data_IF_286358956080
#
_entry.id   IF_286358956080
#
_cell.length_a   1.000
_cell.length_b   1.000
_cell.length_c   1.000
_cell.angle_alpha   90.00
_cell.angle_beta   90.00
_cell.angle_gamma   90.00
#
_symmetry.space_group_name_H-M   'P 1'
#
loop_
_entity.id
_entity.type
_entity.pdbx_description
1 polymer ?
#
# COMPACT_ATOMS: atom_id res chain seq x y z
N UNK A 1 -53.14 -2.91 -29.06
CA UNK A 1 -52.50 -2.65 -27.07
C UNK A 1 -51.69 -2.96 -26.47
N UNK A 2 -50.36 -2.48 -28.06
CA UNK A 2 -48.84 -2.89 -27.55
C UNK A 2 -48.08 -1.01 -27.17
N UNK A 3 -48.81 -0.11 -26.92
CA UNK A 3 -48.12 1.02 -26.69
C UNK A 3 -47.80 1.28 -25.09
N UNK A 4 -48.94 0.90 -24.12
CA UNK A 4 -48.20 0.52 -22.44
C UNK A 4 -47.38 0.03 -22.20
N UNK A 5 -47.42 -1.15 -22.63
CA UNK A 5 -46.45 -1.97 -22.42
C UNK A 5 -44.84 -2.00 -23.67
N UNK A 6 -44.94 -1.47 -24.62
CA UNK A 6 -43.18 -0.89 -25.03
C UNK A 6 -43.06 0.33 -23.66
N UNK A 7 -43.85 0.70 -23.74
CA UNK A 7 -43.62 2.12 -22.90
C UNK A 7 -42.78 1.52 -21.56
N UNK A 8 -44.01 0.44 -20.53
CA UNK A 8 -43.27 -0.41 -19.57
C UNK A 8 -41.82 -0.68 -19.64
N UNK A 9 -41.93 -1.46 -20.96
CA UNK A 9 -40.23 -1.93 -21.09
C UNK A 9 -39.07 -1.03 -21.61
N UNK A 10 -39.60 0.19 -21.95
CA UNK A 10 -38.60 1.23 -22.26
C UNK A 10 -38.30 1.97 -21.20
N UNK A 11 -39.22 1.95 -20.38
CA UNK A 11 -39.10 3.15 -18.37
C UNK A 11 -38.70 1.97 -18.01
N UNK A 12 -38.28 -0.08 -18.04
CA UNK A 12 -37.84 -0.83 -17.25
C UNK A 12 -36.37 -0.64 -17.59
N UNK A 13 -36.15 -0.72 -19.48
CA UNK A 13 -34.86 -0.53 -19.68
C UNK A 13 -34.03 1.11 -18.83
N UNK A 14 -34.68 1.83 -19.23
CA UNK A 14 -34.00 3.11 -18.55
C UNK A 14 -34.01 3.51 -16.88
N UNK A 15 -34.91 2.64 -16.58
CA UNK A 15 -34.81 2.34 -14.84
C UNK A 15 -33.60 1.10 -14.48
N UNK A 16 -32.99 0.32 -15.88
CA UNK A 16 -32.32 -0.71 -15.64
C UNK A 16 -31.30 -0.21 -15.14
N UNK A 17 -30.22 -0.07 -14.26
CA UNK A 17 -28.71 0.22 -14.16
C UNK A 17 -27.63 -0.26 -15.07
N UNK A 18 -27.84 1.08 -16.12
CA UNK A 18 -26.87 0.72 -17.22
C UNK A 18 -24.86 -0.04 -16.25
N UNK A 19 -25.24 -1.53 -16.77
CA UNK A 19 -23.94 -1.91 -16.65
C UNK A 19 -22.92 -2.13 -17.28
N UNK A 20 -21.60 -1.58 -17.20
CA UNK A 20 -20.69 -1.24 -17.67
C UNK A 20 -19.29 -2.40 -17.11
N UNK A 21 -19.24 -3.34 -18.18
CA UNK A 21 -18.36 -4.27 -18.24
C UNK A 21 -16.76 -3.83 -19.16
N UNK A 22 -16.05 -4.56 -18.25
CA UNK A 22 -14.15 -4.21 -18.38
C UNK A 22 -13.51 -4.98 -18.03
N UNK A 23 -12.52 -5.77 -19.40
CA UNK A 23 -11.75 -6.77 -18.96
C UNK A 23 -10.30 -6.26 -19.05
N UNK A 24 -9.23 -6.28 -18.06
CA UNK A 24 -7.89 -5.81 -18.23
C UNK A 24 -7.07 -6.88 -17.71
N UNK A 25 -5.91 -6.55 -17.85
CA UNK A 25 -4.72 -7.93 -17.17
C UNK A 25 -3.57 -7.35 -16.78
N UNK A 26 -2.84 -7.02 -15.98
CA UNK A 26 -2.36 -6.47 -15.57
C UNK A 26 -0.90 -7.17 -14.98
N UNK A 27 0.20 -6.75 -15.43
CA UNK A 27 1.46 -7.73 -15.31
C UNK A 27 2.67 -6.64 -14.63
N UNK A 28 2.73 -6.87 -13.50
CA UNK A 28 4.06 -5.79 -12.25
C UNK A 28 5.25 -7.10 -12.69
N UNK A 29 6.19 -6.28 -12.30
CA UNK A 29 7.20 -6.95 -12.23
C UNK A 29 7.90 -6.08 -11.22
N UNK A 30 8.35 -7.03 -9.69
CA UNK A 30 9.10 -6.16 -8.87
C UNK A 30 10.44 -6.69 -8.84
N UNK A 31 11.39 -5.65 -8.87
CA UNK A 31 13.17 -6.29 -8.06
C UNK A 31 13.42 -5.77 -6.84
N UNK A 32 13.71 -6.22 -6.06
CA UNK A 32 14.06 -6.15 -4.51
C UNK A 32 15.70 -6.05 -4.88
N UNK A 33 16.08 -4.76 -4.74
CA UNK A 33 17.94 -4.71 -4.84
C UNK A 33 18.13 -5.14 -3.52
N UNK A 34 19.77 -5.63 -2.78
CA UNK A 34 19.80 -6.05 -1.69
C UNK A 34 20.53 -4.43 -0.77
N UNK A 35 20.74 -3.54 -1.98
CA UNK A 35 21.35 -2.93 -1.37
C UNK A 35 20.32 -1.56 -0.59
N UNK A 36 19.21 -2.03 -0.57
CA UNK A 36 17.95 -1.07 0.25
C UNK A 36 17.90 -1.94 1.47
N UNK A 37 18.29 -3.20 1.68
CA UNK A 37 18.27 -4.13 2.92
C UNK A 37 19.53 -4.86 3.57
N UNK A 38 19.86 -3.89 3.89
CA UNK A 38 22.04 -4.55 4.67
C UNK A 38 21.50 -4.82 5.92
N UNK A 39 20.67 -5.41 6.65
CA UNK A 39 20.66 -6.53 7.68
C UNK A 39 19.22 -7.99 7.41
N UNK A 40 18.76 -7.77 5.93
CA UNK A 40 17.70 -8.78 5.45
C UNK A 40 18.44 -9.25 4.86
N UNK A 41 18.78 -10.77 4.76
CA UNK A 41 19.21 -11.98 4.48
C UNK A 41 18.00 -12.40 3.82
N UNK A 42 16.96 -11.66 2.43
CA UNK A 42 16.07 -12.17 2.23
C UNK A 42 16.24 -12.83 0.68
N UNK A 43 15.96 -13.64 0.30
CA UNK A 43 16.32 -14.98 -0.92
C UNK A 43 15.70 -14.47 -1.95
N UNK A 44 14.41 -13.32 -2.33
CA UNK A 44 13.71 -13.40 -3.31
C UNK A 44 14.02 -12.01 -4.01
N UNK A 45 14.44 -12.34 -5.55
CA UNK A 45 15.44 -11.56 -6.16
C UNK A 45 14.01 -11.06 -7.44
N UNK A 46 12.86 -11.15 -7.56
CA UNK A 46 12.05 -11.02 -8.01
C UNK A 46 11.21 -11.53 -8.17
N UNK A 47 9.90 -10.34 -8.39
CA UNK A 47 8.48 -10.84 -8.11
C UNK A 47 8.05 -10.80 -9.79
N UNK A 48 7.42 -11.64 -9.94
CA UNK A 48 5.95 -11.05 -11.24
C UNK A 48 4.69 -11.20 -11.07
N UNK A 49 4.14 -10.84 -11.09
CA UNK A 49 2.38 -10.64 -10.50
C UNK A 49 1.88 -10.36 -11.92
N UNK A 50 0.96 -11.62 -12.28
CA UNK A 50 0.28 -12.05 -13.44
C UNK A 50 -1.24 -11.52 -12.79
N UNK A 51 -2.03 -10.62 -13.12
CA UNK A 51 -3.22 -10.05 -12.01
C UNK A 51 -4.24 -9.98 -14.14
N UNK A 52 -5.28 -10.58 -14.27
CA UNK A 52 -6.23 -10.41 -14.89
C UNK A 52 -7.15 -9.89 -13.73
N UNK A 53 -8.22 -8.87 -14.37
CA UNK A 53 -8.99 -8.59 -13.91
C UNK A 53 -10.12 -7.97 -14.33
N UNK A 54 -11.34 -8.66 -14.06
CA UNK A 54 -12.96 -8.22 -14.25
C UNK A 54 -13.53 -6.91 -13.99
N UNK A 55 -14.11 -6.17 -14.45
CA UNK A 55 -14.60 -4.77 -13.72
C UNK A 55 -15.91 -4.87 -13.89
N UNK A 56 -17.09 -4.69 -12.85
CA UNK A 56 -18.21 -4.58 -13.78
C UNK A 56 -18.79 -3.35 -12.71
N UNK A 57 -19.17 -2.31 -13.76
CA UNK A 57 -19.50 -1.06 -13.32
C UNK A 57 -20.86 -0.53 -12.77
N UNK A 58 -22.00 -0.98 -12.01
CA UNK A 58 -23.31 -0.38 -11.81
C UNK A 58 -23.33 0.96 -11.86
N UNK A 59 -24.10 1.50 -12.28
CA UNK A 59 -24.09 3.22 -12.18
C UNK A 59 -25.54 3.66 -12.17
N UNK A 60 -26.48 4.73 -11.13
CA UNK A 60 -27.11 5.27 -11.47
C UNK A 60 -26.73 6.60 -11.47
N UNK A 61 -27.78 7.69 -11.10
CA UNK A 61 -27.54 9.09 -11.40
C UNK A 61 -27.17 9.17 -10.12
N UNK A 62 -27.24 8.98 -9.15
CA UNK A 62 -26.47 9.13 -7.74
C UNK A 62 -25.50 8.43 -7.02
N UNK A 63 -25.69 6.93 -7.49
CA UNK A 63 -25.05 6.03 -6.78
C UNK A 63 -23.90 5.27 -7.92
N UNK A 64 -23.02 4.91 -7.66
CA UNK A 64 -21.91 4.19 -8.49
C UNK A 64 -21.57 3.00 -8.25
N UNK A 65 -21.52 1.73 -8.23
CA UNK A 65 -21.14 0.93 -7.41
C UNK A 65 -20.20 -0.34 -8.32
N UNK A 66 -19.03 0.04 -8.25
CA UNK A 66 -17.93 -0.96 -8.36
C UNK A 66 -17.52 -2.47 -8.12
N UNK A 67 -17.56 -3.43 -8.76
CA UNK A 67 -17.07 -4.65 -8.28
C UNK A 67 -15.73 -5.15 -9.24
N UNK A 68 -14.93 -5.10 -8.69
CA UNK A 68 -13.52 -6.17 -9.30
C UNK A 68 -13.12 -7.27 -9.06
N UNK A 69 -12.91 -8.03 -10.02
CA UNK A 69 -12.35 -9.71 -9.34
C UNK A 69 -11.13 -9.44 -10.04
N UNK A 70 -10.08 -9.59 -9.52
CA UNK A 70 -8.91 -10.19 -9.92
C UNK A 70 -8.08 -11.05 -9.22
N UNK A 71 -7.80 -12.04 -9.49
CA UNK A 71 -7.35 -13.61 -9.21
C UNK A 71 -5.68 -12.75 -9.90
N UNK A 72 -4.99 -13.16 -9.05
CA UNK A 72 -3.17 -12.57 -8.61
C UNK A 72 -2.66 -14.20 -8.84
N UNK A 73 -1.69 -14.34 -9.98
CA UNK A 73 -0.71 -15.26 -10.42
C UNK A 73 0.55 -14.46 -9.58
N UNK A 74 1.32 -14.72 -8.40
CA UNK A 74 2.53 -14.32 -8.05
C UNK A 74 3.65 -15.58 -8.68
N UNK A 75 4.66 -15.32 -9.33
CA UNK A 75 5.86 -15.83 -9.25
C UNK A 75 7.06 -15.64 -8.90
N UNK A 76 7.71 -15.26 -7.71
CA UNK A 76 8.91 -15.51 -7.31
C UNK A 76 9.50 -16.34 -7.11
N UNK A 77 10.99 -15.56 -8.12
CA UNK A 77 12.48 -16.54 -7.70
C UNK A 77 13.30 -16.18 -6.65
N UNK A 78 12.90 -17.11 -5.67
CA UNK A 78 14.15 -17.50 -4.89
C UNK A 78 14.87 -18.25 -5.48
N UNK A 79 16.54 -17.53 -4.97
CA UNK A 79 17.65 -18.06 -5.04
C UNK A 79 18.06 -19.69 -5.34
N UNK A 80 17.23 -20.09 -5.00
CA UNK A 80 17.13 -21.81 -5.42
C UNK A 80 15.91 -22.63 -6.13
N UNK A 81 14.61 -22.36 -6.03
CA UNK A 81 13.57 -22.47 -6.38
C UNK A 81 12.40 -20.97 -7.01
N UNK A 82 11.76 -20.89 -8.43
CA UNK A 82 10.53 -20.49 -8.46
C UNK A 82 9.19 -21.26 -7.82
N UNK A 83 8.80 -19.92 -6.96
CA UNK A 83 7.69 -20.95 -6.75
C UNK A 83 5.96 -19.71 -7.39
N UNK A 84 4.86 -20.61 -7.30
CA UNK A 84 4.08 -20.01 -7.57
C UNK A 84 3.06 -19.94 -6.38
N UNK A 85 2.45 -18.54 -6.10
CA UNK A 85 1.25 -18.12 -5.28
C UNK A 85 0.17 -18.08 -5.99
N UNK A 86 -0.87 -18.13 -5.69
CA UNK A 86 -2.48 -17.78 -6.08
C UNK A 86 -3.11 -17.13 -4.83
N UNK A 87 -3.53 -15.84 -5.64
CA UNK A 87 -4.17 -14.93 -4.28
C UNK A 87 -5.25 -14.85 -5.63
N UNK A 88 -6.34 -14.94 -4.87
CA UNK A 88 -8.29 -13.86 -5.58
C UNK A 88 -8.26 -12.58 -4.65
N UNK A 89 -8.36 -11.52 -5.15
CA UNK A 89 -8.59 -10.17 -4.52
C UNK A 89 -10.04 -9.86 -5.29
N UNK A 90 -10.96 -9.37 -4.01
CA UNK A 90 -12.32 -8.92 -4.25
C UNK A 90 -12.36 -7.52 -3.85
N UNK A 91 -12.63 -6.54 -4.77
CA UNK A 91 -12.76 -5.31 -4.76
C UNK A 91 -14.34 -4.60 -4.86
N UNK A 92 -14.85 -4.48 -3.73
CA UNK A 92 -16.13 -3.60 -4.09
C UNK A 92 -15.99 -2.06 -3.50
N UNK A 93 -16.57 -0.95 -4.52
CA UNK A 93 -16.98 0.08 -4.15
C UNK A 93 -18.02 0.69 -4.52
N UNK A 94 -18.30 1.75 -3.21
CA UNK A 94 -19.57 2.40 -3.91
C UNK A 94 -19.67 4.04 -3.52
N UNK A 95 -19.84 4.24 -4.78
CA UNK A 95 -19.37 5.99 -4.74
C UNK A 95 -21.17 6.56 -4.49
N UNK A 96 -21.43 7.58 -3.66
CA UNK A 96 -22.80 7.88 -3.67
C UNK A 96 -22.74 9.55 -3.66
N UNK A 97 -23.27 10.15 -4.49
CA UNK A 97 -23.13 11.70 -4.63
C UNK A 97 -24.05 11.70 -4.07
N UNK A 98 -23.59 13.35 -3.18
CA UNK A 98 -24.86 13.66 -2.32
C UNK A 98 -25.21 14.99 -3.09
N UNK A 99 -24.14 15.74 -3.65
CA UNK A 99 -23.88 17.13 -4.43
C UNK A 99 -22.90 17.16 -5.63
N UNK A 100 -22.62 17.69 -6.63
CA UNK A 100 -22.10 17.84 -7.67
C UNK A 100 -20.69 17.71 -7.35
N UNK A 101 -20.04 18.82 -5.58
CA UNK A 101 -18.85 18.45 -5.40
C UNK A 101 -18.50 17.90 -4.20
N UNK A 102 -19.58 17.25 -3.67
CA UNK A 102 -19.36 16.19 -2.99
C UNK A 102 -19.82 14.90 -2.80
N UNK A 103 -18.84 13.83 -2.84
CA UNK A 103 -19.49 12.26 -2.82
C UNK A 103 -18.93 11.38 -2.02
N UNK A 104 -19.65 10.88 -1.67
CA UNK A 104 -19.49 9.76 -0.36
C UNK A 104 -18.87 8.38 -0.95
N UNK A 105 -17.79 7.91 -0.14
CA UNK A 105 -17.56 6.61 -0.80
C UNK A 105 -17.13 5.01 0.36
N UNK A 106 -17.61 4.03 0.02
CA UNK A 106 -17.73 3.09 1.16
C UNK A 106 -16.90 2.17 -0.34
N UNK A 107 -15.62 1.49 0.60
CA UNK A 107 -14.54 0.86 -0.25
C UNK A 107 -14.56 -0.69 1.12
N UNK A 108 -14.42 -1.85 -0.12
CA UNK A 108 -14.20 -2.93 0.53
C UNK A 108 -13.17 -3.87 -0.44
N UNK A 109 -11.88 -4.27 0.21
CA UNK A 109 -11.32 -5.06 -0.47
C UNK A 109 -10.93 -6.29 0.44
N UNK A 110 -11.02 -7.25 -0.59
CA UNK A 110 -10.42 -8.86 0.30
C UNK A 110 -9.85 -9.29 -0.26
N UNK A 111 -8.14 -9.54 -0.20
CA UNK A 111 -7.65 -10.54 -1.17
C UNK A 111 -7.20 -12.20 0.14
N UNK A 112 -7.73 -13.56 -0.31
CA UNK A 112 -7.30 -14.82 -0.06
C UNK A 112 -6.43 -15.21 -0.83
N UNK A 113 -5.71 -16.08 -0.41
CA UNK A 113 -4.72 -17.08 -0.97
C UNK A 113 -3.64 -17.61 -0.12
N UNK A 114 -2.85 -18.72 -0.77
CA UNK A 114 -2.22 -19.08 -0.18
C UNK A 114 -0.50 -18.46 0.18
N UNK A 115 -0.07 -18.80 1.28
CA UNK A 115 1.36 -18.40 1.77
C UNK A 115 2.08 -19.68 1.69
N UNK A 116 2.97 -19.07 1.27
CA UNK A 116 4.38 -20.43 1.94
C UNK A 116 5.07 -19.93 2.56
N UNK A 117 4.87 -20.67 3.96
CA UNK A 117 5.62 -20.32 5.26
C UNK A 117 6.92 -21.35 5.10
N UNK A 118 6.86 -21.77 4.26
CA UNK A 118 8.48 -23.01 4.25
C UNK A 118 9.52 -21.99 3.69
N UNK A 119 9.43 -20.85 3.44
CA UNK A 119 10.54 -19.70 2.62
C UNK A 119 10.89 -18.88 4.05
N UNK A 120 10.12 -18.63 4.91
CA UNK A 120 9.95 -17.82 5.82
C UNK A 120 10.22 -18.34 7.34
N UNK A 121 10.74 -20.09 7.43
CA UNK A 121 11.43 -20.54 8.37
C UNK A 121 12.39 -19.85 9.48
N UNK A 122 12.68 -18.51 9.36
CA UNK A 122 13.47 -17.72 10.44
C UNK A 122 11.90 -16.88 11.16
N UNK A 123 11.13 -16.81 11.45
CA UNK A 123 10.39 -16.43 11.92
C UNK A 123 11.46 -14.94 13.11
N UNK A 124 10.86 -14.17 13.16
CA UNK A 124 11.13 -12.80 13.79
C UNK A 124 10.70 -13.35 15.29
N UNK A 125 11.98 -14.39 15.77
CA UNK A 125 12.71 -14.60 17.41
C UNK A 125 13.67 -14.15 16.94
N UNK A 126 14.52 -13.31 17.26
CA UNK A 126 15.95 -12.92 18.04
C UNK A 126 16.21 -13.26 18.88
N UNK A 127 16.35 -14.24 19.04
CA UNK A 127 17.34 -15.37 20.23
C UNK A 127 16.42 -15.56 21.63
N UNK A 128 15.60 -15.07 21.64
CA UNK A 128 14.83 -15.16 22.93
C UNK A 128 13.52 -15.64 23.05
N UNK A 129 12.39 -15.89 22.28
CA UNK A 129 11.25 -16.27 22.16
C UNK A 129 10.76 -17.71 21.75
N UNK A 130 10.50 -18.83 22.41
CA UNK A 130 10.14 -20.14 22.25
C UNK A 130 8.96 -19.89 21.55
N UNK A 131 9.46 -19.79 20.16
CA UNK A 131 8.16 -20.30 18.57
C UNK A 131 8.79 -21.75 19.12
N UNK A 132 7.60 -22.24 19.18
CA UNK A 132 7.19 -24.11 19.43
C UNK A 132 7.57 -24.01 17.81
N UNK A 133 8.37 -25.22 17.42
CA UNK A 133 9.28 -25.36 16.35
C UNK A 133 8.02 -26.11 15.87
N UNK A 134 7.15 -25.51 14.70
CA UNK A 134 5.73 -26.30 13.80
C UNK A 134 6.26 -27.31 12.83
N UNK A 135 6.10 -28.51 14.09
CA UNK A 135 5.80 -29.90 13.11
C UNK A 135 5.48 -29.80 12.04
N UNK A 136 6.46 -30.38 11.42
CA UNK A 136 5.90 -31.00 9.89
C UNK A 136 5.26 -29.91 8.77
N UNK A 137 5.70 -29.44 7.79
CA UNK A 137 5.43 -29.05 6.47
C UNK A 137 4.43 -28.81 6.13
N UNK A 138 3.68 -27.47 6.97
CA UNK A 138 2.64 -26.97 6.30
C UNK A 138 2.78 -26.26 4.57
N UNK A 139 2.66 -26.92 3.84
CA UNK A 139 3.24 -26.89 1.81
C UNK A 139 2.63 -25.17 2.06
N UNK A 140 1.11 -25.05 2.61
CA UNK A 140 0.59 -24.03 2.12
C UNK A 140 -0.24 -23.30 4.16
N UNK A 141 -0.28 -22.04 4.07
CA UNK A 141 -1.21 -21.07 5.02
C UNK A 141 -1.96 -20.33 4.21
N UNK A 142 -3.22 -21.07 4.54
CA UNK A 142 -4.50 -19.55 4.10
C UNK A 142 -4.25 -17.95 4.67
N UNK A 143 -3.94 -17.02 4.22
CA UNK A 143 -3.62 -15.71 4.47
C UNK A 143 -5.21 -15.31 3.53
N UNK A 144 -5.15 -13.71 4.91
CA UNK A 144 -6.37 -12.94 4.57
C UNK A 144 -5.59 -11.31 4.61
N UNK A 145 -6.02 -10.55 3.69
CA UNK A 145 -5.94 -9.20 4.14
C UNK A 145 -7.47 -8.64 3.75
N UNK A 146 -7.97 -7.83 4.42
CA UNK A 146 -9.54 -7.61 4.26
C UNK A 146 -9.33 -6.09 4.78
N UNK A 147 -9.20 -5.14 3.85
CA UNK A 147 -9.82 -3.71 4.06
C UNK A 147 -11.25 -3.04 3.67
N UNK A 148 -11.70 -2.62 4.89
CA UNK A 148 -13.28 -2.57 4.80
C UNK A 148 -13.03 -0.58 5.21
N UNK A 149 -13.42 0.45 3.69
CA UNK A 149 -12.86 1.75 4.36
C UNK A 149 -13.83 2.63 4.13
N UNK A 150 -14.24 3.76 4.36
CA UNK A 150 -15.62 4.78 4.58
C UNK A 150 -14.78 6.01 4.16
N UNK A 151 -15.50 6.97 3.13
CA UNK A 151 -14.69 8.29 2.96
C UNK A 151 -15.54 9.16 2.29
N UNK A 152 -14.88 10.17 1.70
CA UNK A 152 -15.09 11.12 0.78
C UNK A 152 -14.44 11.68 -0.27
N UNK A 153 -14.79 12.56 -1.58
CA UNK A 153 -14.08 13.10 -2.30
C UNK A 153 -15.17 14.33 -2.14
N UNK A 154 -14.20 15.61 -2.73
CA UNK A 154 -14.94 17.08 -2.58
C UNK A 154 -14.23 17.47 -2.90
N UNK A 155 -14.48 18.67 -3.84
CA UNK A 155 -13.92 19.95 -4.31
C UNK A 155 -14.09 21.21 -3.65
N UNK A 156 -14.77 21.31 -2.98
CA UNK A 156 -15.27 22.32 -1.54
C UNK A 156 -15.93 23.37 -2.43
N UNK A 157 -16.19 23.47 -3.65
CA UNK A 157 -17.08 24.30 -4.74
C UNK A 157 -15.48 25.55 -4.95
N UNK A 158 -14.87 24.72 -4.57
CA UNK A 158 -12.99 25.90 -5.26
C UNK A 158 -12.66 25.11 -6.53
N UNK A 159 -12.27 25.62 -7.27
CA UNK A 159 -12.10 25.59 -8.54
C UNK A 159 -10.29 25.08 -8.77
N UNK A 160 -10.49 24.38 -9.30
CA UNK A 160 -9.49 22.98 -9.25
C UNK A 160 -8.77 22.35 -7.98
N UNK A 161 -9.27 22.64 -7.08
CA UNK A 161 -9.69 21.70 -5.73
C UNK A 161 -10.00 20.53 -5.36
N UNK A 162 -9.25 19.37 -5.36
CA UNK A 162 -9.86 17.92 -5.27
C UNK A 162 -9.22 17.73 -4.14
N UNK A 163 -9.89 16.98 -2.93
CA UNK A 163 -9.72 16.46 -1.29
C UNK A 163 -10.17 15.29 -1.79
N UNK A 164 -9.54 14.55 -1.38
CA UNK A 164 -10.24 12.87 -1.01
C UNK A 164 -9.86 11.97 0.27
N UNK A 165 -10.48 11.69 1.37
CA UNK A 165 -9.88 11.14 2.78
C UNK A 165 -10.65 9.86 2.67
N UNK A 166 -10.04 8.86 3.21
CA UNK A 166 -10.81 7.55 3.47
C UNK A 166 -10.17 6.99 5.11
N UNK A 167 -10.98 6.80 5.61
CA UNK A 167 -10.45 5.91 7.06
C UNK A 167 -11.40 4.31 7.41
N UNK A 168 -9.95 3.51 7.00
CA UNK A 168 -10.37 2.16 6.93
C UNK A 168 -9.75 1.45 8.11
N UNK A 169 -10.44 -0.17 8.39
CA UNK A 169 -9.76 -1.08 8.95
C UNK A 169 -9.51 -1.97 8.65
N UNK A 170 -8.26 -2.23 8.94
CA UNK A 170 -7.41 -3.26 7.98
C UNK A 170 -7.15 -4.57 9.00
N UNK A 171 -7.27 -5.83 8.53
CA UNK A 171 -7.19 -7.13 8.95
C UNK A 171 -6.20 -7.57 7.95
N UNK A 172 -5.00 -8.26 8.33
CA UNK A 172 -4.00 -8.29 7.39
C UNK A 172 -3.15 -9.66 8.31
N UNK A 173 -3.33 -10.97 8.01
CA UNK A 173 -2.62 -12.01 8.40
C UNK A 173 -3.49 -13.75 7.81
N UNK A 174 -2.37 -14.78 8.93
CA UNK A 174 -2.78 -16.08 8.68
C UNK A 174 -4.50 -16.03 8.83
N UNK A 175 -5.27 -16.98 8.16
CA UNK A 175 -6.39 -17.43 8.38
C UNK A 175 -5.91 -19.24 9.34
N UNK A 176 -5.09 -19.70 9.01
CA UNK A 176 -4.65 -20.85 10.21
C UNK A 176 -3.89 -21.05 11.39
N UNK A 177 -4.18 -22.16 12.04
CA UNK A 177 -3.61 -21.34 13.53
C UNK A 177 -2.15 -21.85 13.35
N UNK A 178 -0.92 -20.58 13.94
CA UNK A 178 -1.84 -20.73 15.42
C UNK A 178 -2.22 -19.13 15.07
N UNK A 179 -3.23 -18.87 14.81
CA UNK A 179 -3.97 -17.33 14.63
C UNK A 179 -4.77 -17.09 15.33
N UNK A 180 -4.68 -17.43 16.79
CA UNK A 180 -4.40 -17.19 18.55
C UNK A 180 -3.51 -17.88 19.04
N UNK A 181 -2.25 -17.29 19.38
CA UNK A 181 -1.39 -17.58 20.29
C UNK A 181 -1.94 -18.49 21.74
N UNK A 182 -1.83 -19.71 22.15
CA UNK A 182 -1.82 -20.24 23.39
C UNK A 182 -0.92 -19.81 24.10
N UNK A 183 -0.19 -19.11 24.18
CA UNK A 183 0.87 -17.97 24.94
C UNK A 183 1.37 -16.95 24.23
N UNK A 184 1.47 -15.65 24.57
CA UNK A 184 1.43 -14.61 24.18
C UNK A 184 3.09 -14.58 23.33
N UNK A 185 2.87 -14.87 22.09
CA UNK A 185 4.72 -14.83 21.53
C UNK A 185 4.90 -15.92 20.92
N UNK A 186 3.88 -16.57 20.41
CA UNK A 186 3.65 -18.14 19.28
C UNK A 186 3.29 -17.85 18.00
N UNK A 187 2.98 -17.08 17.47
CA UNK A 187 3.15 -16.22 16.08
C UNK A 187 4.10 -16.84 15.25
N UNK A 188 3.79 -17.64 13.54
CA UNK A 188 4.99 -17.53 13.16
C UNK A 188 4.94 -16.59 12.03
N UNK A 189 3.49 -16.17 12.15
CA UNK A 189 3.39 -14.94 11.09
C UNK A 189 2.21 -14.05 11.83
N UNK A 190 2.35 -13.03 12.54
CA UNK A 190 2.00 -11.84 13.21
C UNK A 190 0.51 -11.56 12.67
N UNK A 191 -0.22 -11.44 13.00
CA UNK A 191 -1.53 -10.58 12.45
C UNK A 191 -1.93 -9.52 13.17
N UNK A 192 -2.25 -8.73 12.16
CA UNK A 192 -2.20 -7.27 11.79
C UNK A 192 -3.67 -6.86 12.01
N UNK A 193 -3.44 -5.56 12.50
CA UNK A 193 -5.32 -5.10 12.54
C UNK A 193 -5.29 -3.62 13.21
N UNK A 194 -5.85 -2.60 12.49
CA UNK A 194 -5.56 -1.38 12.25
C UNK A 194 -6.46 -0.53 11.97
N UNK A 195 -6.76 0.49 12.43
CA UNK A 195 -7.33 1.52 11.41
C UNK A 195 -5.84 2.45 10.35
N UNK A 196 -6.30 2.70 9.34
CA UNK A 196 -5.94 3.07 8.37
C UNK A 196 -6.41 4.51 7.95
N UNK A 197 -5.84 5.31 8.03
CA UNK A 197 -5.59 7.05 7.06
C UNK A 197 -5.31 7.35 6.08
N UNK A 198 -6.15 7.90 5.11
CA UNK A 198 -5.58 8.25 3.94
C UNK A 198 -6.38 9.22 3.53
N UNK A 199 -5.20 10.39 3.33
CA UNK A 199 -6.07 11.92 2.90
C UNK A 199 -4.99 12.48 1.85
N UNK A 200 -5.72 12.64 0.67
CA UNK A 200 -5.21 13.40 -0.52
C UNK A 200 -5.71 14.64 -1.20
N UNK A 201 -4.89 15.77 -0.99
CA UNK A 201 -5.69 16.72 -1.61
C UNK A 201 -4.28 17.21 -3.14
N UNK A 202 -5.47 17.56 -4.21
CA UNK A 202 -5.09 18.08 -5.44
C UNK A 202 -5.10 19.35 -5.83
N UNK A 203 -4.41 20.56 -5.86
CA UNK A 203 -4.70 21.68 -6.09
C UNK A 203 -4.10 22.34 -7.59
N UNK A 204 -4.84 22.55 -8.87
CA UNK A 204 -4.22 22.43 -10.37
C UNK A 204 -3.64 23.82 -10.48
N UNK A 205 -2.11 24.13 -10.10
CA UNK A 205 -1.74 25.21 -10.40
C UNK A 205 -1.90 25.97 -11.76
N UNK A 206 -1.87 25.35 -12.87
CA UNK A 206 -1.67 25.53 -14.23
C UNK A 206 -2.06 24.61 -14.85
N UNK A 207 -2.94 24.32 -15.99
CA UNK A 207 -3.20 23.23 -17.31
C UNK A 207 -2.63 21.87 -16.97
N UNK A 208 -1.11 22.09 -16.59
CA UNK A 208 -0.13 21.02 -16.22
C UNK A 208 0.59 20.74 -15.31
N UNK A 209 0.64 21.81 -13.88
CA UNK A 209 0.95 21.74 -13.06
C UNK A 209 0.22 21.47 -11.89
N UNK A 210 0.54 20.21 -11.34
CA UNK A 210 -0.70 19.76 -9.93
C UNK A 210 0.20 20.27 -8.63
N UNK A 211 -0.05 20.82 -7.68
CA UNK A 211 0.08 20.70 -6.17
C UNK A 211 -0.04 19.60 -5.23
N UNK A 212 0.32 18.46 -4.61
CA UNK A 212 -0.24 17.18 -4.25
C UNK A 212 -0.20 17.38 -2.22
N UNK A 213 -0.74 16.97 -1.75
CA UNK A 213 -0.91 16.17 -0.56
C UNK A 213 -0.86 15.27 0.08
N UNK A 214 -0.54 14.50 -0.04
CA UNK A 214 -0.53 12.73 0.86
C UNK A 214 -0.50 12.95 2.29
N UNK A 215 -1.48 12.52 3.24
CA UNK A 215 -1.44 12.20 4.53
C UNK A 215 -1.65 11.02 4.30
N UNK A 216 -1.33 10.09 5.09
CA UNK A 216 -1.15 8.09 5.51
C UNK A 216 -0.96 8.43 6.54
N UNK A 217 -1.92 7.15 7.83
CA UNK A 217 -2.04 7.07 8.94
C UNK A 217 -2.25 5.65 8.78
N UNK A 218 -1.05 5.79 10.26
CA UNK A 218 -1.78 3.99 10.69
C UNK A 218 -1.37 3.55 11.73
N UNK A 219 -2.16 2.58 12.85
CA UNK A 219 -1.73 2.25 13.78
C UNK A 219 -1.69 0.92 14.23
N UNK A 220 -1.13 -0.06 14.12
CA UNK A 220 -0.84 -1.55 13.64
C UNK A 220 -1.01 -2.29 15.23
N UNK A 221 -2.03 -2.79 15.19
CA UNK A 221 -2.09 -4.02 16.65
C UNK A 221 -1.48 -5.04 16.03
N UNK A 222 -0.55 -5.51 16.63
CA UNK A 222 0.23 -7.04 15.80
C UNK A 222 -0.39 -8.38 17.42
N UNK A 223 -1.10 -9.49 16.89
CA UNK A 223 -1.18 -10.38 17.26
C UNK A 223 -0.10 -11.00 18.80
N UNK A 224 1.25 -10.45 18.56
CA UNK A 224 2.46 -10.47 18.99
C UNK A 224 2.44 -9.54 20.61
N UNK A 225 1.03 -8.79 20.50
CA UNK A 225 1.31 -7.67 21.48
C UNK A 225 1.58 -6.62 21.41
N UNK A 226 2.98 -6.67 20.17
CA UNK A 226 3.24 -5.48 19.75
C UNK A 226 2.53 -4.16 18.99
N UNK A 227 2.74 -2.81 19.43
CA UNK A 227 1.55 -2.25 18.61
C UNK A 227 2.84 -1.16 17.65
N UNK A 228 2.28 -0.55 16.63
CA UNK A 228 3.43 0.25 15.77
C UNK A 228 2.34 1.45 15.21
N UNK A 229 2.77 2.88 15.28
CA UNK A 229 1.78 4.01 14.26
C UNK A 229 2.95 4.51 13.68
N UNK A 230 2.59 4.81 12.51
CA UNK A 230 2.93 5.34 11.41
C UNK A 230 2.45 6.70 11.12
N UNK A 231 2.28 7.91 11.15
CA UNK A 231 2.40 9.25 9.97
C UNK A 231 2.83 9.77 9.24
N UNK A 232 2.45 9.33 7.90
CA UNK A 232 3.24 10.31 6.98
C UNK A 232 2.90 11.22 6.70
N UNK A 233 3.55 12.32 5.85
CA UNK A 233 3.08 13.60 5.30
C UNK A 233 3.78 13.65 4.27
N UNK A 234 3.53 14.03 2.90
CA UNK A 234 4.18 14.12 1.59
C UNK A 234 3.80 15.04 0.72
N UNK A 235 4.18 16.36 0.73
CA UNK A 235 3.42 17.54 0.07
C UNK A 235 4.19 16.73 -1.69
N UNK A 236 3.47 16.94 -2.71
CA UNK A 236 4.04 16.83 -3.85
C UNK A 236 3.73 17.74 -5.28
N UNK A 237 4.70 17.29 -6.39
CA UNK A 237 4.49 18.41 -7.23
C UNK A 237 3.88 16.87 -8.00
N UNK A 238 3.01 17.49 -9.31
CA UNK A 238 2.51 16.47 -10.31
C UNK A 238 3.40 17.53 -11.92
N UNK A 239 3.84 17.41 -12.70
CA UNK A 239 3.90 18.11 -14.00
C UNK A 239 3.51 16.86 -15.21
N UNK A 240 2.50 17.22 -16.33
CA UNK A 240 1.97 16.94 -17.39
C UNK A 240 2.83 17.18 -18.53
N UNK A 241 3.71 16.85 -18.47
CA UNK A 241 4.04 17.25 -20.04
C UNK A 241 3.80 16.92 -20.99
N UNK A 242 2.78 16.41 -21.23
CA UNK A 242 1.58 15.81 -22.35
C UNK A 242 0.35 15.24 -21.92
N UNK A 243 -0.72 15.18 -22.47
CA UNK A 243 -2.13 14.85 -21.86
C UNK A 243 -1.91 13.05 -21.36
N UNK A 244 -0.79 12.47 -22.10
CA UNK A 244 -0.64 10.90 -21.62
C UNK A 244 0.85 11.03 -21.16
N UNK A 245 1.85 11.88 -20.86
CA UNK A 245 2.59 11.51 -19.89
C UNK A 245 2.80 12.42 -18.84
N UNK A 246 2.75 12.21 -17.67
CA UNK A 246 3.13 12.59 -15.95
C UNK A 246 4.17 12.03 -15.76
N UNK A 247 4.47 13.17 -14.79
CA UNK A 247 5.76 12.95 -13.78
C UNK A 247 4.82 13.50 -12.37
N UNK A 248 4.88 12.58 -11.16
CA UNK A 248 5.17 13.11 -10.40
C UNK A 248 5.90 12.54 -9.13
N UNK A 249 6.25 13.73 -8.40
CA UNK A 249 7.17 13.88 -7.00
C UNK A 249 6.67 13.62 -5.86
N UNK A 250 7.11 12.90 -4.52
CA UNK A 250 6.12 13.66 -3.28
C UNK A 250 7.24 13.14 -2.56
N UNK A 251 8.23 14.28 -1.96
CA UNK A 251 8.83 14.31 -0.97
C UNK A 251 7.81 14.08 0.47
N UNK A 252 8.58 13.67 1.21
CA UNK A 252 7.61 13.72 2.80
C UNK A 252 8.12 13.44 3.83
N UNK A 253 7.92 13.24 5.01
CA UNK A 253 8.31 12.84 6.25
C UNK A 253 7.18 11.93 6.98
N UNK A 254 8.16 10.89 7.50
CA UNK A 254 7.21 9.96 8.41
C UNK A 254 7.56 10.07 10.03
N UNK A 255 6.59 9.88 10.56
CA UNK A 255 6.87 10.02 12.21
C UNK A 255 6.23 8.85 12.77
N UNK A 256 7.09 8.10 13.40
CA UNK A 256 6.67 6.49 13.43
C UNK A 256 6.88 6.57 15.11
N UNK A 257 5.97 5.47 15.62
CA UNK A 257 6.10 4.97 17.27
C UNK A 257 5.98 3.75 17.39
N UNK A 258 7.37 3.12 17.95
CA UNK A 258 6.86 1.70 18.36
C UNK A 258 7.12 1.60 19.99
N UNK A 259 5.78 1.15 20.26
CA UNK A 259 5.21 0.48 21.37
C UNK A 259 5.92 -1.04 21.92
N UNK A 260 6.98 -1.12 22.15
CA UNK A 260 7.67 -2.01 22.81
C UNK A 260 6.39 -3.08 23.53
N UNK A 261 6.77 -4.46 23.57
CA UNK A 261 6.36 -4.96 24.28
C UNK A 261 6.57 -5.56 25.90
N UNK A 262 8.32 -5.55 26.09
CA UNK A 262 8.45 -5.01 27.43
C UNK A 262 8.48 -3.94 28.53
N UNK A 263 8.37 -4.10 29.21
CA UNK A 263 7.58 -3.27 30.40
C UNK A 263 8.66 -1.94 30.68
N UNK A 264 10.17 -2.84 30.52
CA UNK A 264 11.48 -2.12 30.43
C UNK A 264 11.77 -1.42 29.39
N UNK A 265 11.46 -1.52 27.98
CA UNK A 265 11.50 -0.89 27.22
C UNK A 265 10.78 0.15 26.84
N UNK A 266 11.42 1.77 26.63
CA UNK A 266 10.41 2.84 26.77
C UNK A 266 9.88 2.80 25.00
N UNK A 267 8.86 3.55 24.76
CA UNK A 267 8.63 3.76 23.27
C UNK A 267 9.62 4.52 22.60
N UNK A 268 9.82 4.50 21.52
CA UNK A 268 10.54 4.79 20.57
C UNK A 268 10.07 5.82 19.78
N UNK A 269 10.35 6.46 19.45
CA UNK A 269 10.00 7.31 18.13
C UNK A 269 11.05 7.71 17.17
N UNK A 270 10.31 7.69 15.94
CA UNK A 270 10.93 7.56 14.68
C UNK A 270 11.42 8.88 13.46
N UNK A 271 11.37 9.65 13.20
CA UNK A 271 11.28 9.95 12.04
C UNK A 271 12.28 9.60 10.97
N UNK A 272 11.43 9.90 9.82
CA UNK A 272 11.95 8.97 8.44
C UNK A 272 11.83 10.22 7.08
N UNK A 273 12.67 10.30 6.35
CA UNK A 273 12.46 10.65 5.02
C UNK A 273 11.61 9.65 4.34
N UNK A 274 10.37 10.54 3.54
CA UNK A 274 10.06 9.37 2.30
C UNK A 274 9.95 10.00 1.34
N UNK A 275 9.87 9.48 -0.17
CA UNK A 275 9.78 10.03 -1.41
C UNK A 275 9.16 8.73 -2.47
N UNK A 276 8.67 9.55 -3.00
CA UNK A 276 7.37 8.64 -4.17
C UNK A 276 7.38 9.17 -5.62
N UNK A 277 8.58 8.77 -6.12
CA UNK A 277 8.59 9.16 -7.78
C UNK A 277 7.77 8.00 -8.77
N UNK A 278 6.56 8.89 -9.49
CA UNK A 278 6.01 8.04 -10.29
C UNK A 278 6.14 8.75 -11.70
N UNK A 279 6.46 8.20 -12.73
CA UNK A 279 6.11 8.38 -14.10
C UNK A 279 5.26 7.16 -15.02
N UNK A 280 3.92 8.30 -15.46
CA UNK A 280 3.25 7.35 -16.36
C UNK A 280 3.53 7.84 -17.61
N UNK A 281 3.89 6.49 -18.55
CA UNK A 281 3.75 7.07 -19.90
C UNK A 281 2.88 6.07 -20.86
N UNK A 282 2.35 6.49 -21.84
CA UNK A 282 1.82 5.23 -23.04
C UNK A 282 2.81 4.59 -23.83
N UNK A 283 2.48 3.10 -23.90
CA UNK A 283 3.87 2.62 -24.66
C UNK A 283 2.90 2.36 -25.78
N UNK A 284 3.90 2.64 -26.73
CA UNK A 284 3.37 2.60 -28.59
C UNK A 284 3.33 1.16 -29.04
N UNK A 285 2.47 0.60 -28.82
CA UNK A 285 2.33 -0.92 -29.26
C UNK A 285 1.04 -0.87 -29.72
N UNK A 286 1.03 -0.50 -31.21
CA UNK A 286 -0.18 -0.10 -32.40
C UNK A 286 -0.95 0.77 -32.35
N UNK A 287 -2.12 0.67 -33.11
CA UNK A 287 -3.07 1.87 -32.80
C UNK A 287 -4.70 1.59 -32.13
N UNK A 288 -4.21 -0.24 -31.78
CA UNK A 288 -5.62 -0.73 -30.96
C UNK A 288 -5.44 -1.02 -29.85
N UNK A 289 -4.67 -0.56 -28.74
CA UNK A 289 -4.18 -1.24 -27.42
C UNK A 289 -3.56 -0.22 -26.42
N UNK A 290 -4.52 0.67 -25.87
CA UNK A 290 -3.65 1.70 -24.88
C UNK A 290 -3.28 0.65 -23.92
N UNK A 291 -2.01 0.50 -23.84
CA UNK A 291 -1.10 0.31 -23.22
C UNK A 291 -0.04 1.15 -22.13
N UNK A 292 -0.75 1.54 -20.91
CA UNK A 292 0.38 2.65 -20.36
C UNK A 292 1.22 1.67 -19.18
N UNK A 293 2.57 2.50 -19.38
CA UNK A 293 3.40 1.94 -18.94
C UNK A 293 3.61 2.61 -17.70
N UNK A 294 4.17 2.21 -15.82
CA UNK A 294 4.31 3.49 -14.96
C UNK A 294 5.57 2.33 -13.97
N UNK A 295 6.59 3.63 -14.20
CA UNK A 295 7.29 3.43 -13.41
C UNK A 295 7.64 3.82 -11.58
N UNK A 296 7.48 3.75 -11.29
CA UNK A 296 7.60 3.85 -10.08
C UNK A 296 8.68 3.34 -8.79
N UNK A 297 9.12 5.02 -8.59
CA UNK A 297 10.35 4.16 -6.99
C UNK A 297 9.94 4.86 -5.77
N UNK A 298 9.65 4.47 -4.84
CA UNK A 298 9.39 4.86 -3.29
C UNK A 298 10.49 4.17 -2.22
N UNK A 299 10.34 4.91 -1.63
CA UNK A 299 11.26 5.80 -0.17
C UNK A 299 10.32 5.52 0.71
N UNK A 300 9.72 4.62 1.30
CA UNK A 300 8.01 4.62 2.19
C UNK A 300 9.22 3.66 3.75
N UNK A 301 8.71 4.17 4.76
CA UNK A 301 8.96 3.18 6.21
C UNK A 301 8.38 2.06 6.14
N UNK A 302 8.67 0.56 6.30
CA UNK A 302 8.28 -0.11 6.38
C UNK A 302 7.83 -0.92 7.93
N UNK A 303 6.77 -0.91 7.73
CA UNK A 303 6.32 -1.76 9.22
C UNK A 303 6.94 -3.47 8.97
N UNK A 304 7.58 -4.41 9.41
CA UNK A 304 7.56 -5.68 9.39
C UNK A 304 7.09 -6.21 9.84
N UNK A 305 6.25 -6.90 8.88
CA UNK A 305 5.12 -8.23 9.77
C UNK A 305 5.72 -9.07 10.60
N UNK A 306 6.52 -9.26 10.21
CA UNK A 306 7.72 -10.08 10.82
C UNK A 306 8.28 -10.04 12.42
N UNK A 307 9.06 -8.92 11.96
CA UNK A 307 9.52 -8.65 12.96
C UNK A 307 9.17 -7.81 14.19
N UNK A 308 7.92 -7.52 13.60
CA UNK A 308 6.71 -6.52 14.14
C UNK A 308 7.24 -5.06 14.62
N UNK A 309 8.38 -4.57 14.32
CA UNK A 309 9.38 -3.62 14.25
C UNK A 309 9.03 -2.50 13.37
N UNK A 310 9.07 -0.92 13.10
CA UNK A 310 9.28 0.02 12.42
C UNK A 310 10.43 0.20 12.19
N UNK A 311 10.82 -0.14 10.74
CA UNK A 311 11.74 0.03 10.13
C UNK A 311 12.24 1.23 8.83
N UNK A 312 13.42 1.89 9.84
CA UNK A 312 13.77 3.03 8.45
C UNK A 312 14.08 2.83 7.54
N UNK A 313 13.59 2.83 6.37
CA UNK A 313 14.04 2.71 5.01
C UNK A 313 15.41 3.76 4.63
N UNK A 314 16.58 3.46 5.06
CA UNK A 314 17.92 4.53 5.06
C UNK A 314 18.03 4.85 6.09
N UNK A 315 18.22 4.61 7.60
CA UNK A 315 18.49 5.64 8.37
C UNK A 315 20.16 6.57 7.81
N UNK A 316 20.13 7.46 8.27
CA UNK A 316 21.21 8.26 8.60
C UNK A 316 21.75 7.23 9.72
N UNK A 317 22.60 6.45 10.13
CA UNK A 317 23.27 6.02 11.39
C UNK A 317 23.81 7.02 11.53
N UNK A 318 24.29 7.83 12.66
CA UNK A 318 25.19 7.91 12.97
C UNK A 318 26.48 6.98 12.61
N UNK A 319 27.61 6.87 12.37
CA UNK A 319 28.56 6.34 12.63
C UNK A 319 28.97 5.41 13.72
N UNK A 320 28.80 4.04 13.86
CA UNK A 320 29.49 3.56 15.08
C UNK A 320 30.23 3.69 15.80
N UNK A 321 30.09 4.93 16.68
CA UNK A 321 31.08 5.38 17.63
C UNK A 321 30.66 6.52 18.07
N UNK A 322 28.98 6.90 18.18
CA UNK A 322 28.20 7.51 19.71
C UNK A 322 27.82 7.14 20.36
N UNK A 323 28.40 6.43 21.13
CA UNK A 323 27.97 6.34 22.76
C UNK A 323 28.05 7.67 22.98
N UNK A 324 26.87 7.46 23.74
CA UNK A 324 26.65 9.06 25.01
C UNK A 324 27.57 8.75 26.16
N UNK A 325 28.08 9.79 26.91
CA UNK A 325 26.78 10.77 27.54
C UNK A 325 27.47 11.94 27.67
N UNK A 326 26.69 13.09 27.39
CA UNK A 326 26.64 14.26 28.78
C UNK A 326 25.75 15.13 28.31
N UNK A 327 25.30 15.41 29.75
CA UNK A 327 24.45 16.35 29.87
C UNK A 327 24.90 17.59 29.43
N UNK A 328 23.87 18.73 28.90
CA UNK A 328 24.94 20.11 28.88
C UNK A 328 24.22 21.09 27.90
N UNK A 329 23.71 21.89 27.81
CA UNK A 329 23.53 22.73 27.11
C UNK A 329 23.85 23.27 25.56
N UNK A 330 22.96 23.43 24.86
CA UNK A 330 23.63 24.52 23.23
C UNK A 330 23.92 23.67 22.29
N UNK A 331 23.73 23.02 21.02
CA UNK A 331 23.73 23.04 20.23
C UNK A 331 22.92 22.54 18.88
N UNK A 332 22.59 23.59 18.09
CA UNK A 332 22.15 23.87 17.18
C UNK A 332 22.68 23.34 16.15
N UNK A 333 22.63 22.31 15.68
CA UNK A 333 23.06 21.89 14.24
C UNK A 333 22.78 20.68 13.51
N UNK A 334 21.48 21.49 12.82
CA UNK A 334 21.10 21.39 11.72
C UNK A 334 22.09 20.28 10.78
N UNK A 335 21.35 18.62 10.95
CA UNK A 335 22.13 17.94 9.91
C UNK A 335 21.96 18.23 8.24
N UNK A 336 23.03 18.48 7.67
CA UNK A 336 22.59 18.76 6.04
C UNK A 336 23.19 17.30 5.77
N UNK A 337 22.22 16.56 5.22
CA UNK A 337 22.38 15.79 4.32
C UNK A 337 22.85 15.72 3.13
N UNK A 338 24.00 15.51 3.37
CA UNK A 338 24.82 15.44 1.92
C UNK A 338 24.57 14.72 0.73
N UNK A 339 23.57 15.85 -0.28
CA UNK A 339 23.68 15.35 -1.83
C UNK A 339 24.66 15.28 -2.23
N UNK A 340 25.82 14.51 -2.69
CA UNK A 340 26.74 13.95 -3.20
C UNK A 340 27.03 12.81 -3.90
N UNK A 341 26.18 12.57 -5.25
CA UNK A 341 27.21 11.68 -6.42
C UNK A 341 26.45 11.99 -7.33
N UNK A 342 26.25 12.96 -7.99
CA UNK A 342 25.55 12.63 -9.58
C UNK A 342 26.67 13.62 -10.24
N UNK A 343 27.27 12.45 -11.04
CA UNK A 343 28.28 13.36 -11.67
C UNK A 343 29.64 12.26 -12.30
N UNK A 344 29.61 11.54 -13.19
CA UNK A 344 30.59 11.45 -14.02
C UNK A 344 30.10 10.15 -15.20
N UNK A 345 29.75 11.20 -16.21
CA UNK A 345 29.35 10.02 -17.66
C UNK A 345 30.83 9.61 -18.11
N UNK A 346 30.81 8.76 -18.52
CA UNK A 346 32.39 8.20 -19.36
C UNK A 346 31.92 8.83 -20.99
N UNK A 347 33.18 9.57 -21.50
CA UNK A 347 33.16 9.74 -22.87
C UNK A 347 33.62 8.75 -23.41
#
# INVERSE_FOLDING_TARGET
MALPALALGWLLVASAPAVKYKASARIESVVRTPLLTELASTTVVSDLIIAPRLDGVLYTNLLEVKFAYEPQFLVRQVAMRPTLEILQSVYTRADYKIRRDLTLLAVHTTTFGDFPLDQFGSGAGTGSLPVTPAAKSLGSSAYIYTETAAGFWTSLGIKRLSIAGTLGWVVNGLLDPPVRPLRRGNAAYPQQRYPELRLQSFYGATRRDYFTLSLYGRDVAFSTGNRDAVLQFAPGLQHQFTPLVDLSVEPGIAVGRTYPRRPDELPTNMVMPTLETTLNTPVPIGNHWPVKAKVRARYLPYMDPLTTKLIPRGGCRPGPGVEGPARGEGARKAAVCSFAHLGRAPQ
#
